data_IF_163965854347
#
_entry.id   IF_163965854347
#
_cell.length_a   1.000
_cell.length_b   1.000
_cell.length_c   1.000
_cell.angle_alpha   90.00
_cell.angle_beta   90.00
_cell.angle_gamma   90.00
#
_symmetry.space_group_name_H-M   'P 1'
#
loop_
_entity.id
_entity.type
_entity.pdbx_description
1 polymer ?
#
# COMPACT_ATOMS: atom_id res chain seq x y z
N UNK A 1 20.32 34.40 6.82
CA UNK A 1 20.60 33.19 6.75
C UNK A 1 19.63 32.42 7.55
N UNK A 2 18.32 32.40 7.99
CA UNK A 2 18.16 31.56 8.79
C UNK A 2 17.41 30.14 8.42
N UNK A 3 17.75 29.49 9.12
CA UNK A 3 17.60 27.78 9.11
C UNK A 3 16.68 27.19 9.70
N UNK A 4 15.21 28.24 9.50
CA UNK A 4 13.78 27.21 10.57
C UNK A 4 13.63 25.83 9.15
N UNK A 5 14.91 25.03 10.16
CA UNK A 5 14.38 23.50 10.58
C UNK A 5 13.34 23.36 11.20
N UNK A 6 12.36 23.59 10.95
CA UNK A 6 11.03 23.05 11.65
C UNK A 6 11.07 21.44 11.63
N UNK A 7 11.28 20.98 12.22
CA UNK A 7 11.84 19.13 12.45
C UNK A 7 10.69 18.28 11.46
N UNK A 8 10.06 18.76 10.61
CA UNK A 8 9.42 18.15 9.59
C UNK A 8 9.79 17.41 8.93
N UNK A 9 9.24 16.28 8.47
CA UNK A 9 10.24 15.25 7.35
C UNK A 9 9.65 15.63 5.72
N UNK A 10 8.73 16.71 5.53
CA UNK A 10 8.92 16.74 4.43
C UNK A 10 8.40 18.77 4.36
N UNK A 11 8.22 19.47 3.37
CA UNK A 11 7.94 20.51 2.14
C UNK A 11 6.80 20.63 1.54
N UNK A 12 5.72 21.54 1.32
CA UNK A 12 4.54 21.76 0.33
C UNK A 12 5.73 22.56 -0.79
N UNK A 13 5.96 21.75 -1.70
CA UNK A 13 6.22 22.63 -3.06
C UNK A 13 5.50 22.05 -4.19
N UNK A 14 5.68 23.18 -5.07
CA UNK A 14 4.54 23.47 -6.35
C UNK A 14 6.21 22.41 -7.53
N UNK A 15 5.19 21.31 -7.88
CA UNK A 15 5.85 20.14 -8.79
C UNK A 15 5.64 20.28 -10.29
N UNK A 16 6.76 20.41 -10.99
CA UNK A 16 5.94 20.47 -12.59
C UNK A 16 5.42 19.73 -12.95
N UNK A 17 4.41 19.73 -13.79
CA UNK A 17 3.34 18.87 -14.08
C UNK A 17 2.46 18.06 -13.36
N UNK A 18 2.97 18.27 -12.14
CA UNK A 18 2.18 17.77 -10.64
C UNK A 18 0.95 18.74 -9.80
N UNK A 19 1.12 19.53 -10.16
CA UNK A 19 0.20 20.91 -9.07
C UNK A 19 1.40 20.82 -7.80
N UNK A 20 0.42 20.71 -6.94
CA UNK A 20 1.36 20.98 -5.76
C UNK A 20 2.03 19.17 -4.98
N UNK A 21 2.54 19.01 -4.28
CA UNK A 21 3.49 17.89 -3.89
C UNK A 21 4.10 18.23 -2.21
N UNK A 22 4.06 16.85 -1.69
CA UNK A 22 5.12 17.21 -0.50
C UNK A 22 6.37 16.50 -1.20
N UNK A 23 7.41 17.34 -0.25
CA UNK A 23 9.14 16.79 -0.87
C UNK A 23 10.00 17.00 0.68
N UNK A 24 10.52 15.61 0.38
CA UNK A 24 11.14 15.42 1.96
C UNK A 24 12.56 16.62 1.69
N UNK A 25 12.30 16.71 3.48
CA UNK A 25 13.21 17.57 3.94
C UNK A 25 14.56 17.18 4.18
N UNK A 26 14.42 15.56 4.11
CA UNK A 26 16.10 14.92 4.60
C UNK A 26 15.71 13.53 4.66
N UNK A 27 16.61 12.69 4.57
CA UNK A 27 16.53 11.62 4.25
C UNK A 27 15.35 10.51 5.45
N UNK A 28 14.56 9.76 4.77
CA UNK A 28 13.44 9.24 5.77
C UNK A 28 13.70 7.46 4.83
N UNK A 29 13.76 6.54 6.19
CA UNK A 29 13.94 5.35 6.54
C UNK A 29 12.46 4.46 6.45
N UNK A 30 12.62 3.44 5.80
CA UNK A 30 11.64 2.55 5.71
C UNK A 30 10.72 2.48 7.53
N UNK A 31 9.40 2.20 7.28
CA UNK A 31 8.32 2.43 8.14
C UNK A 31 8.47 3.60 9.05
N UNK A 32 9.27 4.31 8.75
CA UNK A 32 9.12 6.08 9.20
C UNK A 32 7.41 6.38 8.96
N UNK A 33 6.81 7.11 10.54
CA UNK A 33 5.46 7.57 10.27
C UNK A 33 5.71 9.18 9.59
N UNK A 34 5.45 9.32 8.58
CA UNK A 34 5.41 10.49 8.06
C UNK A 34 4.31 11.36 8.26
N UNK A 35 2.77 10.77 7.93
CA UNK A 35 2.32 11.91 8.47
C UNK A 35 1.27 11.18 9.23
N UNK A 36 0.95 12.07 10.02
CA UNK A 36 -0.40 11.18 10.79
C UNK A 36 -1.84 12.07 11.24
N UNK A 37 -3.29 12.22 10.27
CA UNK A 37 -3.61 13.58 10.22
C UNK A 37 -5.01 12.73 10.72
N UNK A 38 -6.09 13.49 11.51
CA UNK A 38 -7.49 13.48 11.45
C UNK A 38 -7.82 13.68 10.70
N UNK A 39 -9.29 12.96 10.14
CA UNK A 39 -10.14 13.55 9.35
C UNK A 39 -10.63 14.72 9.53
N UNK A 40 -10.30 15.78 8.60
CA UNK A 40 -11.34 16.82 8.87
C UNK A 40 -12.71 16.97 9.11
N UNK A 41 -13.96 15.97 8.45
CA UNK A 41 -14.96 15.28 8.16
C UNK A 41 -15.13 13.97 7.33
N UNK A 42 -15.91 13.00 7.81
CA UNK A 42 -16.30 12.02 7.22
C UNK A 42 -17.40 12.23 6.11
N UNK A 43 -17.42 10.98 4.82
CA UNK A 43 -18.49 10.97 4.44
C UNK A 43 -19.84 10.25 5.19
N UNK A 44 -19.85 9.73 6.23
CA UNK A 44 -20.83 8.37 6.53
C UNK A 44 -22.36 9.98 7.03
N UNK A 45 -22.62 11.02 7.25
CA UNK A 45 -23.54 11.82 6.82
C UNK A 45 -24.26 12.19 5.79
N UNK A 46 -23.30 11.74 4.94
CA UNK A 46 -23.51 12.40 3.14
C UNK A 46 -24.64 11.06 2.72
N UNK A 47 -25.30 10.91 3.46
CA UNK A 47 -26.23 9.60 2.61
C UNK A 47 -27.64 9.59 1.11
N UNK A 48 -27.92 11.13 1.18
CA UNK A 48 -28.79 11.47 0.12
C UNK A 48 -28.13 12.19 -1.01
N UNK A 49 -27.54 11.74 -2.29
CA UNK A 49 -27.10 11.94 -3.58
C UNK A 49 -27.72 13.66 -3.88
N UNK A 50 -29.31 14.07 -3.85
CA UNK A 50 -29.98 14.93 -4.40
C UNK A 50 -29.40 15.97 -3.36
N UNK A 51 -29.02 15.57 -2.02
CA UNK A 51 -28.69 17.05 -1.47
C UNK A 51 -26.71 17.60 -1.30
N UNK A 52 -26.37 16.07 -1.57
CA UNK A 52 -24.84 15.83 -1.22
C UNK A 52 -24.23 17.21 -0.96
N UNK A 53 -23.93 17.78 -2.40
CA UNK A 53 -23.38 19.10 -2.63
C UNK A 53 -23.65 20.57 -1.64
N UNK A 54 -24.76 20.03 -1.04
CA UNK A 54 -25.67 21.51 0.00
C UNK A 54 -24.81 20.96 1.09
N UNK A 55 -24.74 19.77 1.51
CA UNK A 55 -24.69 19.13 2.54
C UNK A 55 -23.08 19.54 3.22
N UNK A 56 -22.39 18.59 2.21
CA UNK A 56 -20.96 19.14 1.72
C UNK A 56 -20.57 20.90 2.07
N UNK A 57 -21.39 21.57 1.55
CA UNK A 57 -20.99 23.29 1.68
C UNK A 57 -21.55 23.52 3.06
N UNK A 58 -22.59 22.93 3.83
CA UNK A 58 -22.28 22.88 4.93
C UNK A 58 -21.47 22.46 5.89
N UNK A 59 -20.81 21.61 6.07
CA UNK A 59 -20.21 20.74 6.42
C UNK A 59 -18.48 21.55 6.37
N UNK A 60 -18.49 22.76 5.35
CA UNK A 60 -17.04 23.03 4.97
C UNK A 60 -17.32 24.33 5.89
N UNK A 61 -18.51 25.05 5.58
CA UNK A 61 -18.58 26.07 6.28
C UNK A 61 -18.67 26.55 7.64
N UNK A 62 -18.63 24.96 8.12
CA UNK A 62 -18.42 24.53 9.77
C UNK A 62 -17.81 24.93 10.13
N UNK A 63 -16.51 24.19 9.60
CA UNK A 63 -15.06 24.27 9.58
C UNK A 63 -14.21 25.16 10.20
N UNK A 64 -13.04 25.34 10.79
CA UNK A 64 -12.29 26.41 11.29
C UNK A 64 -11.78 27.03 9.85
N UNK A 65 -11.63 28.77 10.11
CA UNK A 65 -11.42 28.88 8.67
C UNK A 65 -9.95 28.37 8.05
N UNK A 66 -8.92 28.04 8.61
CA UNK A 66 -7.78 27.46 8.11
C UNK A 66 -8.02 26.49 7.32
N UNK A 67 -9.17 25.39 8.13
CA UNK A 67 -9.88 24.15 7.60
C UNK A 67 -10.29 24.21 6.17
N UNK A 68 -11.07 25.26 6.31
CA UNK A 68 -11.75 25.82 4.92
C UNK A 68 -10.81 25.77 3.83
N UNK A 69 -10.02 26.88 3.95
CA UNK A 69 -9.00 27.70 2.96
C UNK A 69 -8.02 25.85 2.84
N UNK A 70 -7.47 25.13 3.74
CA UNK A 70 -7.10 24.19 3.18
C UNK A 70 -7.95 23.21 1.85
N UNK A 71 -9.01 22.74 2.21
CA UNK A 71 -10.00 22.02 1.39
C UNK A 71 -10.01 22.70 0.41
N UNK A 72 -10.36 24.11 -0.03
CA UNK A 72 -10.46 24.89 -1.06
C UNK A 72 -9.43 25.10 -1.95
N UNK A 73 -7.73 24.79 -1.53
CA UNK A 73 -7.33 24.68 -1.82
C UNK A 73 -6.66 23.28 -2.51
N UNK A 74 -6.97 21.69 -2.07
CA UNK A 74 -7.25 21.20 -2.85
C UNK A 74 -7.46 21.42 -4.12
N UNK A 75 -6.63 19.93 -4.88
CA UNK A 75 -6.83 19.84 -6.69
C UNK A 75 -8.09 19.71 -6.88
N UNK A 76 -8.61 20.07 -7.85
CA UNK A 76 -10.18 19.58 -8.15
C UNK A 76 -10.02 18.78 -10.10
N UNK A 77 -10.37 17.61 -10.08
CA UNK A 77 -10.02 17.26 -11.18
C UNK A 77 -11.23 17.43 -12.36
N UNK A 78 -12.49 17.97 -11.82
CA UNK A 78 -13.66 18.17 -12.01
C UNK A 78 -14.16 19.36 -11.74
N UNK A 79 -13.69 20.25 -12.51
CA UNK A 79 -13.95 22.01 -12.16
C UNK A 79 -15.47 21.78 -12.83
N UNK A 80 -16.49 22.88 -12.21
CA UNK A 80 -17.79 23.04 -12.81
C UNK A 80 -18.94 22.84 -11.72
N UNK A 81 -20.06 22.65 -12.21
CA UNK A 81 -20.64 22.66 -11.21
C UNK A 81 -21.04 21.30 -9.94
N UNK A 82 -20.82 21.79 -8.62
CA UNK A 82 -20.59 20.94 -7.55
C UNK A 82 -19.06 21.01 -7.06
N UNK A 83 -18.72 22.33 -6.72
CA UNK A 83 -17.08 21.89 -6.39
C UNK A 83 -17.08 21.64 -5.25
N UNK A 84 -17.62 21.51 -4.09
CA UNK A 84 -17.57 20.27 -2.96
C UNK A 84 -17.14 19.35 -3.32
N UNK A 85 -18.51 18.65 -3.95
CA UNK A 85 -18.49 17.17 -4.56
C UNK A 85 -17.66 16.65 -5.51
N UNK A 86 -16.92 17.80 -6.27
CA UNK A 86 -15.59 17.53 -6.95
C UNK A 86 -14.44 17.35 -6.53
N UNK A 87 -13.78 18.45 -5.31
CA UNK A 87 -12.93 18.75 -4.74
C UNK A 87 -13.05 17.12 -4.16
N UNK A 88 -14.32 16.43 -3.11
CA UNK A 88 -13.95 15.05 -2.56
C UNK A 88 -13.55 14.45 -2.62
N UNK A 89 -14.12 14.15 -4.53
CA UNK A 89 -14.04 13.16 -5.35
C UNK A 89 -12.77 12.41 -5.60
N UNK A 90 -12.10 13.86 -5.38
CA UNK A 90 -10.76 13.63 -5.83
C UNK A 90 -9.66 13.74 -5.06
N UNK A 91 -10.19 13.77 -3.04
CA UNK A 91 -9.33 13.86 -2.52
C UNK A 91 -9.51 12.91 -1.39
N UNK A 92 -10.70 12.28 -1.32
CA UNK A 92 -11.24 11.70 -0.46
C UNK A 92 -10.53 10.03 -0.55
N UNK A 93 -10.50 9.76 0.96
CA UNK A 93 -9.63 8.69 0.94
C UNK A 93 -10.90 7.20 1.89
N UNK A 94 -11.05 6.19 1.58
CA UNK A 94 -12.02 5.15 2.19
C UNK A 94 -11.08 4.48 3.32
N UNK A 95 -11.71 5.02 4.88
CA UNK A 95 -11.80 4.49 5.69
C UNK A 95 -12.28 3.13 6.51
N UNK A 96 -10.77 2.73 5.46
CA UNK A 96 -10.57 1.43 5.26
C UNK A 96 -10.75 0.40 3.92
N UNK A 97 -10.33 -0.79 3.65
CA UNK A 97 -10.52 -1.21 2.88
C UNK A 97 -11.56 -1.91 2.28
N UNK A 98 -12.55 -2.14 2.94
CA UNK A 98 -14.01 -2.20 2.36
C UNK A 98 -15.07 -0.77 3.41
N UNK A 99 -14.45 -0.02 3.41
CA UNK A 99 -15.51 0.72 4.16
C UNK A 99 -16.02 1.93 2.47
N UNK A 100 -17.30 1.88 2.81
CA UNK A 100 -18.08 2.70 2.13
C UNK A 100 -18.08 4.14 2.24
N UNK A 101 -17.50 4.44 3.68
CA UNK A 101 -17.26 5.85 4.44
C UNK A 101 -15.72 6.23 3.86
N UNK A 102 -15.77 7.63 3.16
CA UNK A 102 -14.72 8.12 3.11
C UNK A 102 -14.45 9.44 3.91
N UNK A 103 -13.00 9.71 4.30
CA UNK A 103 -12.70 10.58 4.76
C UNK A 103 -11.68 11.90 4.25
N UNK A 104 -11.72 13.40 4.65
CA UNK A 104 -10.69 14.16 3.96
C UNK A 104 -9.54 14.75 4.82
N UNK A 105 -8.48 14.59 4.07
CA UNK A 105 -7.11 14.30 4.53
C UNK A 105 -6.38 15.43 4.01
N UNK A 106 -6.51 16.68 4.29
CA UNK A 106 -6.13 17.75 3.23
C UNK A 106 -4.45 17.75 3.49
N UNK A 107 -3.22 17.35 3.81
CA UNK A 107 -1.76 17.09 4.17
C UNK A 107 -1.92 16.09 3.44
N UNK A 108 -2.23 14.83 3.49
CA UNK A 108 -2.46 13.24 2.59
C UNK A 108 -2.58 13.29 1.36
N UNK A 109 -3.81 14.20 1.14
CA UNK A 109 -4.02 14.36 -0.51
C UNK A 109 -3.23 15.35 -0.92
N UNK A 110 -2.20 15.90 -0.63
CA UNK A 110 -0.93 16.58 -1.50
C UNK A 110 -0.34 15.37 -1.84
N UNK A 111 -0.01 14.84 -1.35
CA UNK A 111 0.75 13.07 -1.76
C UNK A 111 0.68 12.66 -3.36
N UNK A 112 1.60 13.00 -4.17
CA UNK A 112 0.95 12.95 -5.47
C UNK A 112 0.94 11.08 -5.71
N UNK A 113 0.53 10.95 -7.37
CA UNK A 113 1.07 9.42 -7.55
C UNK A 113 2.01 9.25 -8.37
N UNK A 114 2.89 8.20 -8.08
CA UNK A 114 4.00 7.31 -8.58
C UNK A 114 3.85 5.67 -9.01
N UNK A 115 4.25 5.46 -10.05
CA UNK A 115 3.44 3.81 -10.25
C UNK A 115 4.40 3.06 -9.31
N UNK A 116 5.92 3.56 -8.63
CA UNK A 116 6.69 2.89 -7.50
C UNK A 116 6.87 3.66 -6.50
N UNK A 117 5.48 4.32 -5.76
CA UNK A 117 5.94 4.75 -5.02
C UNK A 117 6.19 4.44 -3.70
N UNK A 118 6.92 5.69 -2.75
CA UNK A 118 7.79 5.45 -2.03
C UNK A 118 7.13 5.12 -0.77
N UNK A 119 5.55 6.25 -0.04
CA UNK A 119 4.84 5.87 0.82
C UNK A 119 4.10 4.59 0.48
N UNK A 120 3.01 4.73 2.14
CA UNK A 120 1.80 3.77 2.07
C UNK A 120 1.00 4.89 2.81
N UNK A 121 -0.41 4.64 2.57
CA UNK A 121 -1.51 5.40 3.06
C UNK A 121 -2.29 4.16 3.96
N UNK A 122 -2.40 4.33 5.33
CA UNK A 122 -3.72 3.33 6.27
C UNK A 122 -4.33 4.04 7.26
N UNK A 123 -5.43 3.88 7.11
CA UNK A 123 -6.60 4.42 8.04
C UNK A 123 -6.56 3.26 9.02
N UNK A 124 -6.13 4.24 10.64
CA UNK A 124 -5.61 3.41 11.49
C UNK A 124 -7.32 3.75 12.70
N UNK A 125 -8.12 2.43 12.57
CA UNK A 125 -9.32 2.54 12.77
C UNK A 125 -9.32 2.66 14.69
N UNK A 126 -8.15 1.85 15.27
CA UNK A 126 -8.00 2.44 17.03
C UNK A 126 -7.73 3.66 16.97
N UNK A 127 -6.87 4.43 16.34
CA UNK A 127 -6.54 5.98 16.51
C UNK A 127 -7.36 6.76 15.85
N UNK A 128 -8.26 6.55 14.92
CA UNK A 128 -9.41 7.15 14.11
C UNK A 128 -8.89 8.02 12.99
N UNK A 129 -7.10 7.96 12.62
CA UNK A 129 -6.26 8.69 11.74
C UNK A 129 -5.78 8.13 10.90
N UNK A 130 -5.68 8.82 9.77
CA UNK A 130 -4.91 8.65 8.61
C UNK A 130 -3.38 8.57 8.58
N UNK A 131 -2.81 7.70 8.50
CA UNK A 131 -0.93 7.25 8.92
C UNK A 131 -0.27 6.98 7.19
N UNK A 132 0.48 7.72 7.34
CA UNK A 132 1.21 7.59 5.92
C UNK A 132 2.80 7.01 6.16
N UNK A 133 3.07 5.91 5.85
CA UNK A 133 4.71 5.14 6.47
C UNK A 133 5.39 5.41 5.16
N UNK A 134 6.88 5.57 5.06
CA UNK A 134 7.69 5.61 3.86
C UNK A 134 7.92 3.98 4.19
N UNK A 135 7.62 3.05 2.93
CA UNK A 135 7.39 1.97 2.54
C UNK A 135 9.12 1.65 1.59
N UNK A 136 9.60 2.26 1.08
CA UNK A 136 11.73 1.89 1.18
C UNK A 136 11.90 3.77 1.47
N UNK A 137 13.56 3.79 1.22
CA UNK A 137 13.99 4.71 1.37
C UNK A 137 13.26 5.69 0.52
N UNK A 138 13.73 7.04 1.13
CA UNK A 138 13.83 8.44 0.29
C UNK A 138 14.67 9.12 0.65
N UNK A 139 14.88 9.95 -0.42
CA UNK A 139 16.15 10.63 0.08
C UNK A 139 15.89 12.52 0.32
N UNK A 140 16.50 12.75 0.22
CA UNK A 140 16.44 14.07 1.13
C UNK A 140 16.29 14.80 -0.57
N UNK A 141 15.26 15.57 -0.56
CA UNK A 141 14.81 16.80 -2.08
C UNK A 141 13.68 15.14 -2.88
N UNK A 142 13.42 14.38 -2.16
CA UNK A 142 12.50 13.07 -2.73
C UNK A 142 11.12 13.68 -3.10
N UNK A 143 10.50 13.57 -4.20
CA UNK A 143 9.26 14.12 -4.00
C UNK A 143 8.08 12.56 -3.21
N UNK A 144 7.85 12.84 -2.07
CA UNK A 144 6.95 11.59 -1.07
C UNK A 144 5.70 11.22 -2.01
N UNK A 145 5.58 10.50 -2.71
CA UNK A 145 4.21 9.61 -3.74
C UNK A 145 3.55 8.68 -2.77
N UNK A 146 2.26 8.24 -3.36
CA UNK A 146 1.39 7.32 -3.10
C UNK A 146 1.10 6.60 -4.21
N UNK A 147 0.63 5.25 -4.56
CA UNK A 147 -0.09 4.76 -5.64
C UNK A 147 -1.55 4.88 -5.68
N UNK A 148 -2.21 5.72 -6.89
CA UNK A 148 -3.48 5.41 -6.66
C UNK A 148 -4.38 4.54 -7.28
N UNK A 149 -3.64 3.43 -7.81
CA UNK A 149 -4.01 2.63 -8.73
C UNK A 149 -3.35 1.32 -7.91
N UNK A 150 -3.73 0.23 -8.19
CA UNK A 150 -3.15 -1.51 -8.06
C UNK A 150 -2.05 -1.75 -8.55
N UNK A 151 -1.92 -1.08 -9.93
CA UNK A 151 -0.62 -1.24 -10.56
C UNK A 151 -0.94 -1.76 -12.23
N UNK A 152 -0.56 -3.11 -12.37
CA UNK A 152 -0.57 -3.13 -13.19
C UNK A 152 0.40 -3.19 -14.71
N UNK A 153 0.59 -3.20 -15.92
CA UNK A 153 1.28 -2.80 -17.17
C UNK A 153 1.03 -1.32 -17.59
N UNK A 154 1.62 -0.70 -18.00
CA UNK A 154 1.47 0.77 -18.34
C UNK A 154 0.29 1.14 -19.23
N UNK A 155 -0.04 0.50 -20.10
CA UNK A 155 -1.23 0.94 -20.59
C UNK A 155 -2.98 0.84 -20.06
N UNK A 156 -2.86 0.04 -19.08
CA UNK A 156 -3.94 -0.10 -18.28
C UNK A 156 -3.60 0.72 -16.96
N UNK A 157 -2.18 0.83 -16.37
CA UNK A 157 -1.96 2.22 -15.52
C UNK A 157 -2.03 3.44 -15.81
N UNK A 158 -1.72 3.70 -16.93
CA UNK A 158 -2.44 5.12 -18.24
C UNK A 158 -3.55 5.27 -18.15
N UNK A 159 -4.42 4.16 -18.80
CA UNK A 159 -5.82 4.37 -19.09
C UNK A 159 -6.80 4.74 -17.43
N UNK A 160 -6.41 3.71 -16.19
CA UNK A 160 -6.72 4.21 -15.50
C UNK A 160 -6.52 5.42 -14.28
N UNK A 161 -5.46 5.69 -14.51
CA UNK A 161 -5.39 7.66 -14.03
C UNK A 161 -5.55 8.18 -14.72
N UNK A 162 -5.99 7.96 -15.96
CA UNK A 162 -6.43 9.10 -17.35
C UNK A 162 -7.78 9.55 -16.74
N UNK A 163 -8.57 8.04 -16.32
CA UNK A 163 -10.06 7.71 -16.12
C UNK A 163 -10.42 8.37 -14.97
N UNK A 164 -9.55 8.05 -13.76
CA UNK A 164 -9.74 8.09 -12.40
C UNK A 164 -9.70 9.29 -12.01
N UNK A 165 -8.64 10.26 -12.22
CA UNK A 165 -7.70 10.76 -11.93
C UNK A 165 -7.48 12.15 -13.30
N UNK A 166 -7.61 11.90 -14.48
CA UNK A 166 -8.20 12.83 -15.19
C UNK A 166 -6.12 13.51 -15.79
N UNK A 167 -5.16 12.72 -15.23
CA UNK A 167 -3.56 13.21 -15.63
C UNK A 167 -3.30 11.88 -16.36
N UNK A 168 -2.22 12.21 -16.96
CA UNK A 168 -1.24 11.54 -18.06
C UNK A 168 -0.19 11.12 -17.03
N UNK A 169 0.49 10.02 -16.85
CA UNK A 169 1.28 9.71 -15.82
C UNK A 169 2.77 9.91 -16.38
N UNK A 170 3.93 10.88 -15.86
CA UNK A 170 5.01 10.89 -16.15
C UNK A 170 6.05 10.24 -15.01
N UNK A 171 5.45 9.47 -13.75
CA UNK A 171 6.85 8.96 -12.93
C UNK A 171 7.81 8.28 -13.56
N UNK A 172 8.93 8.04 -12.92
CA UNK A 172 10.10 7.18 -13.57
C UNK A 172 9.93 5.92 -14.12
N UNK A 173 8.46 5.36 -13.46
CA UNK A 173 8.39 4.28 -14.16
C UNK A 173 7.88 4.14 -15.97
N UNK A 174 6.66 5.10 -15.90
CA UNK A 174 6.21 5.42 -16.72
C UNK A 174 6.65 6.41 -18.13
N UNK A 175 7.94 7.02 -17.39
CA UNK A 175 8.90 7.46 -18.25
C UNK A 175 10.10 6.91 -18.85
N UNK A 176 10.12 5.38 -18.60
CA UNK A 176 11.47 4.40 -19.03
C UNK A 176 11.42 4.69 -20.45
N UNK A 177 12.60 4.58 -21.01
CA UNK A 177 13.01 3.77 -22.53
C UNK A 177 11.93 2.82 -23.01
N UNK A 178 11.10 2.92 -24.10
CA UNK A 178 10.40 1.94 -24.83
C UNK A 178 10.65 0.32 -24.64
N UNK A 179 11.67 0.26 -24.28
CA UNK A 179 11.65 -1.50 -24.73
C UNK A 179 12.35 -1.74 -23.01
N UNK A 180 12.71 -0.36 -22.19
CA UNK A 180 13.02 -0.80 -20.75
C UNK A 180 11.41 -1.16 -20.24
N UNK A 181 10.29 -0.10 -20.74
CA UNK A 181 9.21 -0.07 -20.30
C UNK A 181 7.98 -1.29 -20.40
N UNK A 182 8.59 -2.01 -21.82
CA UNK A 182 8.40 -3.36 -22.45
C UNK A 182 8.89 -4.20 -21.44
N UNK A 183 9.66 -4.40 -21.34
CA UNK A 183 10.10 -5.86 -20.20
C UNK A 183 9.54 -5.49 -18.97
N UNK A 184 9.15 -4.34 -18.40
CA UNK A 184 8.65 -4.25 -16.93
C UNK A 184 7.25 -4.52 -17.02
N UNK A 185 6.64 -3.86 -18.29
CA UNK A 185 4.89 -4.49 -18.86
C UNK A 185 5.07 -6.31 -18.72
N UNK A 186 6.06 -6.63 -19.32
CA UNK A 186 6.03 -8.11 -19.34
C UNK A 186 6.05 -8.77 -17.99
N UNK A 187 7.14 -8.04 -16.72
CA UNK A 187 7.08 -8.62 -15.67
C UNK A 187 6.21 -8.00 -15.30
N UNK A 188 4.98 -7.17 -15.23
CA UNK A 188 3.89 -7.30 -14.68
C UNK A 188 2.31 -7.97 -15.16
N UNK A 189 2.62 -8.01 -16.25
CA UNK A 189 1.44 -9.16 -16.88
C UNK A 189 1.78 -10.57 -16.10
N UNK A 190 2.96 -11.00 -16.06
CA UNK A 190 3.82 -12.26 -15.19
C UNK A 190 3.15 -12.26 -13.83
N UNK A 191 3.35 -10.71 -13.38
CA UNK A 191 3.03 -10.72 -11.96
C UNK A 191 0.90 -10.68 -11.52
N UNK A 192 0.29 -10.50 -12.61
CA UNK A 192 -0.77 -10.45 -12.63
C UNK A 192 -1.35 -12.14 -12.75
N UNK A 193 -0.77 -12.76 -13.65
CA UNK A 193 -1.21 -14.32 -13.47
C UNK A 193 -0.53 -14.96 -12.51
N UNK A 194 0.90 -14.83 -12.18
CA UNK A 194 0.92 -15.24 -10.51
C UNK A 194 0.10 -14.89 -9.59
N UNK A 195 -0.17 -13.79 -9.37
CA UNK A 195 -1.25 -13.33 -8.65
C UNK A 195 -2.54 -13.94 -8.50
N UNK A 196 -2.92 -14.23 -9.80
CA UNK A 196 -4.42 -15.13 -10.00
C UNK A 196 -4.10 -16.14 -9.56
N UNK A 197 -3.01 -16.84 -10.22
CA UNK A 197 -2.35 -18.50 -9.43
C UNK A 197 -2.26 -18.96 -8.18
N UNK A 198 -2.06 -17.82 -7.61
CA UNK A 198 -1.77 -18.25 -5.99
C UNK A 198 -3.10 -18.00 -5.40
N UNK A 199 -3.61 -17.23 -5.65
CA UNK A 199 -5.66 -17.21 -5.06
C UNK A 199 -5.95 -18.51 -5.37
N UNK A 200 -5.59 -18.96 -6.17
CA UNK A 200 -6.34 -20.24 -6.65
C UNK A 200 -6.62 -21.48 -6.06
N UNK A 201 -7.39 -21.67 -4.52
CA UNK A 201 -7.54 -22.79 -3.68
C UNK A 201 -7.19 -24.13 -4.48
N UNK A 202 -7.96 -24.38 -5.17
CA UNK A 202 -7.34 -25.78 -5.93
C UNK A 202 -5.57 -26.22 -5.96
N UNK A 203 -4.76 -25.19 -6.73
CA UNK A 203 -4.03 -24.76 -6.87
C UNK A 203 -3.11 -25.39 -5.43
N UNK A 204 -3.45 -24.36 -4.22
CA UNK A 204 -2.85 -24.22 -2.80
C UNK A 204 -2.51 -25.68 -2.25
N UNK A 205 -4.26 -26.02 -2.30
CA UNK A 205 -4.51 -27.41 -2.15
C UNK A 205 -3.46 -28.76 -2.84
N UNK A 206 -3.36 -28.32 -4.10
CA UNK A 206 -3.44 -29.75 -4.49
C UNK A 206 -1.49 -29.82 -4.96
N UNK A 207 -1.45 -28.61 -5.17
CA UNK A 207 -0.02 -28.51 -6.02
C UNK A 207 0.75 -27.67 -4.70
N UNK A 208 1.16 -27.46 -4.18
CA UNK A 208 1.33 -26.88 -3.33
C UNK A 208 2.81 -26.27 -3.19
N UNK A 209 3.95 -27.14 -3.45
CA UNK A 209 5.04 -26.62 -4.43
C UNK A 209 4.91 -25.59 -5.44
N UNK A 210 4.17 -25.90 -6.36
CA UNK A 210 3.87 -24.89 -7.55
C UNK A 210 3.30 -23.61 -6.81
N UNK A 211 2.55 -23.79 -6.14
CA UNK A 211 2.08 -22.49 -5.17
C UNK A 211 3.42 -21.36 -4.90
N UNK A 212 3.88 -22.26 -3.99
CA UNK A 212 5.31 -21.51 -2.83
C UNK A 212 6.26 -20.89 -4.19
N UNK A 213 6.37 -21.57 -5.58
CA UNK A 213 7.59 -21.48 -6.39
C UNK A 213 6.83 -20.07 -6.73
N UNK A 214 5.48 -19.93 -7.51
CA UNK A 214 4.89 -19.20 -7.91
C UNK A 214 5.01 -17.50 -6.77
N UNK A 215 4.64 -17.82 -5.35
CA UNK A 215 5.05 -16.93 -4.63
C UNK A 215 6.37 -16.21 -4.73
N UNK A 216 7.43 -17.31 -4.67
CA UNK A 216 8.73 -16.90 -4.98
C UNK A 216 8.88 -16.10 -6.44
N UNK A 217 8.79 -16.31 -7.13
CA UNK A 217 8.56 -15.51 -8.70
C UNK A 217 8.24 -14.40 -8.54
N UNK A 218 6.79 -14.16 -8.13
CA UNK A 218 6.12 -13.16 -7.80
C UNK A 218 6.83 -12.09 -6.58
N UNK A 219 7.54 -12.83 -5.70
CA UNK A 219 8.23 -11.82 -4.92
C UNK A 219 10.02 -11.18 -6.01
N UNK A 220 10.12 -12.08 -6.70
CA UNK A 220 11.30 -11.20 -7.72
C UNK A 220 10.60 -10.21 -8.69
N UNK A 221 9.49 -10.72 -8.67
CA UNK A 221 8.81 -9.10 -10.47
C UNK A 221 8.84 -8.03 -8.95
N UNK A 222 7.99 -8.02 -7.51
CA UNK A 222 8.33 -7.13 -6.43
C UNK A 222 9.48 -6.19 -6.45
N UNK A 223 10.47 -7.48 -6.14
CA UNK A 223 11.79 -6.82 -5.77
C UNK A 223 12.77 -5.51 -7.04
N UNK A 224 12.08 -6.14 -8.45
CA UNK A 224 12.44 -5.70 -9.26
C UNK A 224 11.77 -4.49 -9.71
N UNK A 225 10.63 -4.17 -9.87
CA UNK A 225 9.72 -3.72 -9.72
C UNK A 225 9.37 -2.01 -8.68
N UNK A 226 9.92 -2.59 -7.45
CA UNK A 226 10.00 -2.11 -6.49
C UNK A 226 9.22 -1.67 -5.73
N UNK A 227 7.96 -2.71 -5.81
CA UNK A 227 7.04 -2.76 -5.18
C UNK A 227 6.91 -3.24 -3.90
N UNK A 228 6.83 -2.23 -3.23
CA UNK A 228 6.93 -2.23 -1.22
C UNK A 228 5.68 -1.56 -0.45
N UNK A 229 4.56 -1.68 -1.44
CA UNK A 229 3.12 -1.25 -0.57
C UNK A 229 2.64 -2.50 0.01
N UNK A 230 1.36 -2.69 0.20
CA UNK A 230 0.21 -3.44 0.73
C UNK A 230 0.37 -4.80 -0.10
N UNK A 231 0.80 -4.76 -1.44
CA UNK A 231 0.43 -5.99 -1.52
C UNK A 231 1.92 -7.10 -1.40
N UNK A 232 3.09 -6.24 -0.62
CA UNK A 232 4.40 -7.27 -0.25
C UNK A 232 3.99 -7.80 1.05
N UNK A 233 3.14 -7.11 2.02
CA UNK A 233 2.82 -7.90 3.39
C UNK A 233 1.71 -9.00 2.60
N UNK A 234 0.92 -8.93 1.63
CA UNK A 234 0.01 -9.93 1.42
C UNK A 234 0.93 -11.19 0.95
N UNK A 235 1.45 -10.81 0.03
CA UNK A 235 1.92 -12.33 -0.92
C UNK A 235 3.19 -12.81 0.24
N UNK A 236 3.84 -12.42 1.13
CA UNK A 236 4.02 -13.32 2.19
C UNK A 236 3.07 -13.63 3.32
N UNK A 237 1.94 -13.20 3.56
CA UNK A 237 0.85 -13.68 4.02
C UNK A 237 0.13 -15.11 2.80
N UNK A 238 0.36 -15.22 1.48
CA UNK A 238 -0.25 -16.20 0.92
C UNK A 238 0.43 -17.00 1.15
N UNK A 239 2.21 -16.88 1.18
CA UNK A 239 3.08 -17.75 1.44
C UNK A 239 3.00 -18.68 2.87
N UNK A 240 2.91 -17.74 4.06
CA UNK A 240 2.60 -18.23 5.10
C UNK A 240 0.62 -19.58 5.05
N UNK A 241 0.31 -18.65 4.49
CA UNK A 241 -1.76 -19.63 4.77
C UNK A 241 -0.93 -20.82 3.67
N UNK A 242 -0.17 -20.52 2.74
CA UNK A 242 0.55 -22.30 1.90
C UNK A 242 0.80 -22.75 2.88
N UNK A 243 1.96 -22.94 3.59
CA UNK A 243 2.63 -23.67 4.32
C UNK A 243 1.70 -24.15 5.55
N UNK A 244 1.04 -23.11 5.99
CA UNK A 244 0.21 -23.31 7.37
C UNK A 244 -0.81 -24.88 7.12
N UNK A 245 -1.37 -24.06 6.14
CA UNK A 245 -2.39 -25.50 5.56
C UNK A 245 -1.69 -27.00 5.41
N UNK A 246 -0.48 -27.14 4.56
CA UNK A 246 0.20 -28.26 5.11
C UNK A 246 1.02 -28.60 5.65
N UNK A 247 0.48 -28.01 7.58
CA UNK A 247 1.57 -28.22 8.28
C UNK A 247 2.95 -27.77 8.43
N UNK A 248 3.45 -27.03 7.95
CA UNK A 248 5.10 -26.52 7.76
C UNK A 248 5.00 -25.41 8.42
N UNK A 249 4.78 -25.74 10.58
CA UNK A 249 4.98 -24.46 11.30
C UNK A 249 6.04 -23.56 10.90
N UNK A 250 7.46 -24.59 10.52
CA UNK A 250 9.11 -23.93 10.79
C UNK A 250 8.73 -22.68 9.63
N UNK A 251 8.50 -22.82 8.24
CA UNK A 251 8.81 -21.99 7.75
C UNK A 251 6.72 -21.09 7.64
N UNK A 252 6.03 -21.23 7.56
CA UNK A 252 4.91 -20.63 8.25
C UNK A 252 5.17 -19.34 9.38
N UNK A 253 6.04 -19.83 10.39
CA UNK A 253 6.34 -18.87 10.91
C UNK A 253 6.89 -17.82 10.85
N UNK A 254 8.19 -18.11 9.87
CA UNK A 254 9.00 -16.87 8.86
C UNK A 254 8.15 -16.16 8.00
N UNK A 255 7.53 -16.64 7.60
CA UNK A 255 6.83 -15.89 6.58
C UNK A 255 5.59 -15.02 7.10
N UNK A 256 5.12 -15.79 8.16
CA UNK A 256 4.00 -14.58 9.14
C UNK A 256 5.04 -13.31 9.64
N UNK A 257 6.12 -14.00 10.29
CA UNK A 257 7.32 -12.71 10.19
C UNK A 257 7.46 -11.70 9.48
N UNK A 258 7.96 -12.16 8.49
CA UNK A 258 8.01 -10.99 7.16
C UNK A 258 6.96 -10.49 6.85
N UNK A 259 5.91 -11.01 6.55
CA UNK A 259 4.36 -10.53 6.39
C UNK A 259 4.23 -9.04 7.47
N UNK A 260 4.06 -9.79 8.53
CA UNK A 260 4.58 -8.52 9.78
C UNK A 260 5.27 -7.24 9.35
N UNK A 261 6.78 -7.46 9.55
CA UNK A 261 7.68 -7.03 8.97
C UNK A 261 7.53 -5.67 8.00
N UNK A 262 6.53 -6.07 6.96
CA UNK A 262 6.43 -5.73 5.33
C UNK A 262 5.14 -4.50 6.04
N UNK A 263 4.08 -5.53 6.59
CA UNK A 263 3.12 -4.58 7.27
C UNK A 263 3.55 -3.52 7.92
N UNK A 264 3.99 -3.93 8.62
CA UNK A 264 4.71 -2.56 9.87
C UNK A 264 5.02 -1.42 9.34
N UNK A 265 6.11 -1.72 7.79
CA UNK A 265 6.50 -0.34 7.13
C UNK A 265 5.22 0.53 6.24
N UNK A 266 4.13 -0.86 5.98
CA UNK A 266 2.83 0.18 5.94
C UNK A 266 1.56 1.13 6.60
N UNK A 267 1.67 0.05 7.21
CA UNK A 267 0.31 0.41 8.36
C UNK A 267 0.44 0.87 10.06
N UNK A 268 1.83 0.73 10.47
CA UNK A 268 2.54 0.76 11.55
C UNK A 268 2.42 -0.30 12.36
N UNK A 269 2.99 -0.67 13.84
CA UNK A 269 3.11 -1.47 14.54
C UNK A 269 1.73 -1.86 15.13
N UNK A 270 0.99 -0.64 15.65
CA UNK A 270 -0.13 -0.86 16.53
C UNK A 270 -1.12 -1.13 15.47
N UNK A 271 -1.21 -1.38 14.22
CA UNK A 271 -2.10 -1.54 13.26
C UNK A 271 -3.03 -3.13 13.37
N UNK A 272 -4.20 -3.56 13.53
CA UNK A 272 -4.56 -4.41 13.78
C UNK A 272 -4.09 -6.03 12.85
N UNK A 273 -3.50 -5.75 11.89
CA UNK A 273 -3.22 -6.57 10.54
C UNK A 273 -1.55 -6.88 11.43
N UNK A 274 -1.07 -5.91 11.71
CA UNK A 274 0.34 -6.30 12.51
C UNK A 274 0.62 -6.86 13.45
N UNK A 275 -0.89 -6.69 14.56
CA UNK A 275 -0.73 -7.65 15.59
C UNK A 275 -1.35 -9.34 15.44
N UNK A 276 -2.45 -9.29 14.50
CA UNK A 276 -2.54 -10.66 13.93
C UNK A 276 -1.77 -11.63 13.40
N UNK A 277 -0.44 -11.12 12.49
CA UNK A 277 0.39 -11.66 11.54
C UNK A 277 1.57 -11.72 13.17
N UNK A 278 1.53 -10.90 14.07
CA UNK A 278 2.37 -11.11 14.91
C UNK A 278 2.57 -12.77 15.91
N UNK A 279 0.86 -12.28 16.20
CA UNK A 279 0.06 -13.84 16.76
C UNK A 279 0.29 -15.09 16.02
N UNK A 280 0.01 -14.91 14.55
CA UNK A 280 0.40 -16.18 13.50
C UNK A 280 1.89 -16.72 13.36
N UNK A 281 2.67 -15.40 13.67
CA UNK A 281 4.46 -16.00 13.44
C UNK A 281 4.97 -16.40 14.85
N UNK A 282 3.99 -16.53 16.30
CA UNK A 282 4.05 -17.15 17.15
C UNK A 282 3.63 -18.42 17.16
N UNK A 283 2.49 -18.46 16.68
CA UNK A 283 2.05 -19.87 16.31
C UNK A 283 1.08 -20.21 14.78
N UNK A 284 1.31 -20.59 14.33
CA UNK A 284 0.93 -21.09 12.63
C UNK A 284 -0.35 -21.75 13.21
N UNK A 285 -0.79 -22.32 13.91
CA UNK A 285 -1.87 -23.25 14.33
C UNK A 285 -3.41 -22.39 14.42
N UNK A 286 -2.92 -20.93 14.77
CA UNK A 286 -4.35 -20.53 15.05
C UNK A 286 -4.70 -19.68 13.86
N UNK A 287 -4.03 -20.05 12.61
CA UNK A 287 -4.69 -19.78 11.13
C UNK A 287 -6.24 -20.64 11.01
N UNK A 288 -6.91 -20.44 10.81
CA UNK A 288 -8.43 -21.39 10.20
C UNK A 288 -8.13 -22.52 9.69
N UNK A 289 -7.28 -22.38 8.52
CA UNK A 289 -7.13 -23.39 8.09
C UNK A 289 -5.80 -24.43 8.13
N UNK A 290 -5.03 -24.20 9.34
CA UNK A 290 -4.09 -24.32 9.73
C UNK A 290 -4.26 -26.49 9.55
N UNK A 291 -3.16 -26.79 9.20
CA UNK A 291 -3.10 -28.05 9.39
C UNK A 291 -4.10 -28.79 8.59
N UNK A 292 -5.14 -28.62 7.84
CA UNK A 292 -5.69 -28.93 6.71
C UNK A 292 -5.68 -30.13 5.62
N UNK A 293 -3.84 -30.40 5.61
CA UNK A 293 -3.01 -31.40 5.11
C UNK A 293 -1.94 -31.60 6.07
N UNK A 294 -1.22 -32.44 5.50
CA UNK A 294 0.03 -32.56 6.82
C UNK A 294 1.43 -32.72 5.62
N UNK A 295 1.20 -32.35 4.02
CA UNK A 295 1.99 -32.73 3.30
C UNK A 295 3.95 -32.14 4.02
N UNK A 296 4.17 -31.22 4.46
CA UNK A 296 4.93 -30.33 4.88
C UNK A 296 5.05 -30.69 6.47
N UNK A 297 4.56 -31.51 7.09
CA UNK A 297 4.95 -31.13 9.09
C UNK A 297 5.94 -31.27 9.21
N UNK A 298 6.12 -29.58 10.11
CA UNK A 298 7.22 -29.60 10.92
C UNK A 298 6.61 -28.31 11.93
N UNK A 299 7.87 -28.69 12.72
CA UNK A 299 7.22 -27.73 14.35
C UNK A 299 8.52 -26.57 14.02
N UNK A 300 7.76 -25.33 14.66
CA UNK A 300 8.90 -24.16 15.00
C UNK A 300 10.26 -24.56 15.19
N UNK A 301 10.44 -25.28 16.28
CA UNK A 301 11.99 -25.14 16.31
C UNK A 301 12.85 -25.96 15.18
N UNK A 302 12.03 -26.50 14.08
CA UNK A 302 12.71 -27.46 12.97
C UNK A 302 13.62 -25.81 12.18
N UNK A 303 13.03 -24.72 12.56
CA UNK A 303 13.87 -23.41 11.67
C UNK A 303 15.22 -23.14 11.58
N UNK A 304 15.80 -23.32 10.50
CA UNK A 304 17.33 -23.65 11.08
C UNK A 304 17.64 -22.25 11.02
N UNK A 305 19.60 -21.98 11.41
CA UNK A 305 20.00 -20.93 11.75
C UNK A 305 19.97 -20.03 10.42
N UNK A 306 19.64 -18.93 10.82
CA UNK A 306 19.75 -17.82 9.68
C UNK A 306 21.12 -17.72 9.21
N UNK A 307 21.52 -18.74 7.56
CA UNK A 307 22.53 -18.63 7.06
C UNK A 307 22.70 -18.84 5.95
N UNK A 308 23.64 -18.89 4.68
CA UNK A 308 23.98 -19.75 3.52
C UNK A 308 22.83 -20.77 3.40
N UNK A 309 21.93 -20.29 2.55
CA UNK A 309 21.18 -21.27 2.57
C UNK A 309 19.49 -21.19 2.88
N UNK A 310 19.66 -20.54 3.57
CA UNK A 310 18.17 -20.06 4.57
C UNK A 310 17.09 -19.79 3.63
N UNK A 311 16.96 -18.93 2.67
CA UNK A 311 16.44 -18.89 1.56
C UNK A 311 16.11 -19.71 0.82
N UNK A 312 17.27 -20.61 0.08
CA UNK A 312 16.88 -21.90 -0.20
C UNK A 312 16.02 -22.83 0.35
N UNK A 313 16.00 -23.21 1.36
CA UNK A 313 15.34 -23.74 2.83
C UNK A 313 13.84 -23.15 2.57
N UNK A 314 13.55 -21.72 3.09
CA UNK A 314 12.48 -21.23 3.15
C UNK A 314 12.03 -21.73 2.12
N UNK A 315 11.83 -21.12 0.75
CA UNK A 315 11.18 -21.33 -0.50
C UNK A 315 11.49 -23.08 -1.03
N UNK A 316 11.63 -23.29 -0.26
CA UNK A 316 11.79 -25.31 -0.33
C UNK A 316 12.48 -25.38 -1.94
N UNK A 317 13.63 -24.77 -2.37
CA UNK A 317 14.51 -24.71 -3.13
C UNK A 317 15.55 -26.14 -3.21
N UNK A 318 15.97 -27.06 -3.97
CA UNK A 318 17.06 -27.73 -4.34
C UNK A 318 17.79 -27.27 -3.79
N UNK A 319 18.71 -27.90 -2.64
CA UNK A 319 20.11 -27.11 -2.10
C UNK A 319 21.20 -27.36 -3.27
#
# INVERSE_FOLDING_TARGET
>A
MTSNHDGRLYTLQIIPGKGKGLVASRKIAPGTLIINEPALFTTESLQNAETIEKDLAALVKALPKDSQRAILSLHNNFPGANPFSNIIRSNGYPLGPSSDIGGVFPETARINHSCRANAQHAWNEKLQRMLVHAVREIAEGEELTLSYIIGGPSEERRSNLKNLFTFDCGCELCSLPKDQLKQSDERLRRAQCLDEAIGDAKVVRQTPERALEDCRALLQIYQEEQIYDLRLPRLYYDAFQICAMHGDRARAAIFARRARETRVNCEGAESTEAERLHVLAQDPTKYENAGVTSKWKSKIADVPQESDGFEKWLWRQCL
#
